data_IF_619677316355
#
_entry.id   IF_619677316355
#
_cell.length_a   1.000
_cell.length_b   1.000
_cell.length_c   1.000
_cell.angle_alpha   90.00
_cell.angle_beta   90.00
_cell.angle_gamma   90.00
#
_symmetry.space_group_name_H-M   'P 1'
#
loop_
_entity.id
_entity.type
_entity.pdbx_description
1 polymer ?
#
# COMPACT_ATOMS: atom_id res chain seq x y z
N UNK A 1 22.34 6.07 -79.41
CA UNK A 1 22.07 5.15 -78.45
C UNK A 1 21.32 5.54 -77.10
N UNK A 2 21.98 6.32 -76.48
CA UNK A 2 21.70 6.84 -75.04
C UNK A 2 20.33 7.32 -75.04
N UNK A 3 19.38 6.60 -74.80
CA UNK A 3 18.28 6.40 -74.30
C UNK A 3 17.65 5.31 -73.94
N UNK A 4 18.63 4.07 -74.20
CA UNK A 4 17.84 2.41 -73.60
C UNK A 4 18.39 2.72 -72.32
N UNK A 5 19.78 3.26 -71.94
CA UNK A 5 20.75 2.55 -70.65
C UNK A 5 20.18 3.39 -69.43
N UNK A 6 19.98 4.91 -69.33
CA UNK A 6 19.68 5.58 -68.39
C UNK A 6 18.29 4.67 -68.08
N UNK A 7 17.52 4.31 -68.92
CA UNK A 7 16.06 3.75 -68.62
C UNK A 7 16.17 2.00 -67.68
N UNK A 8 17.37 1.96 -68.08
CA UNK A 8 17.84 0.74 -67.49
C UNK A 8 18.57 0.50 -66.20
N UNK A 9 19.52 1.51 -66.16
CA UNK A 9 19.96 1.70 -64.48
C UNK A 9 19.22 2.61 -63.85
N UNK A 10 18.34 3.75 -64.22
CA UNK A 10 17.06 3.93 -63.22
C UNK A 10 16.30 2.83 -62.63
N UNK A 11 15.77 1.45 -63.47
CA UNK A 11 14.89 0.53 -62.81
C UNK A 11 15.92 -0.06 -62.03
N UNK A 12 17.15 -0.46 -62.09
CA UNK A 12 18.13 -1.33 -61.25
C UNK A 12 18.58 -0.61 -59.99
N UNK A 13 18.10 0.78 -59.83
CA UNK A 13 18.48 1.55 -58.60
C UNK A 13 17.17 1.56 -57.71
N UNK A 14 15.80 0.96 -58.45
CA UNK A 14 14.59 1.35 -57.75
C UNK A 14 14.64 -0.52 -56.90
N UNK A 15 14.91 -1.89 -57.43
CA UNK A 15 14.58 -2.70 -57.27
C UNK A 15 15.56 -3.29 -55.81
N UNK A 16 16.71 -2.61 -55.62
CA UNK A 16 17.99 -2.51 -54.36
C UNK A 16 17.60 -2.01 -53.45
N UNK A 17 15.62 -1.29 -53.34
CA UNK A 17 15.71 -0.27 -52.29
C UNK A 17 14.69 -0.79 -51.37
N UNK A 18 14.31 -2.39 -51.67
CA UNK A 18 13.27 -3.21 -51.33
C UNK A 18 13.50 -4.52 -49.86
N UNK A 19 14.83 -4.41 -49.29
CA UNK A 19 15.16 -5.35 -48.90
C UNK A 19 16.45 -5.18 -47.62
N UNK A 20 16.40 -3.82 -46.96
CA UNK A 20 17.02 -3.47 -45.90
C UNK A 20 15.85 -4.31 -44.59
N UNK A 21 16.71 -5.19 -44.01
CA UNK A 21 15.78 -5.46 -42.70
C UNK A 21 15.84 -4.79 -41.67
N UNK A 22 14.69 -4.04 -41.31
CA UNK A 22 14.40 -3.52 -40.18
C UNK A 22 15.09 -4.36 -39.10
N UNK A 23 16.09 -3.40 -38.36
CA UNK A 23 16.45 -3.83 -37.12
C UNK A 23 15.60 -4.56 -36.02
N UNK A 24 15.91 -5.64 -36.15
CA UNK A 24 14.68 -6.34 -35.77
C UNK A 24 14.03 -6.15 -34.08
N UNK A 25 13.15 -5.51 -33.85
CA UNK A 25 11.91 -5.04 -32.85
C UNK A 25 12.69 -6.22 -31.79
N UNK A 26 13.64 -5.63 -30.79
CA UNK A 26 14.23 -6.81 -29.92
C UNK A 26 13.10 -7.67 -29.14
N UNK A 27 12.62 -8.95 -29.80
CA UNK A 27 11.61 -9.45 -29.40
C UNK A 27 11.53 -9.97 -27.72
N UNK A 28 10.88 -9.40 -27.57
CA UNK A 28 10.90 -9.42 -25.36
C UNK A 28 11.31 -10.24 -24.74
N UNK A 29 12.46 -10.85 -25.12
CA UNK A 29 13.14 -11.99 -24.26
C UNK A 29 12.37 -11.93 -22.49
N UNK A 30 11.70 -12.64 -22.23
CA UNK A 30 10.83 -13.05 -21.09
C UNK A 30 11.84 -12.70 -19.98
N UNK A 31 12.99 -12.39 -19.53
CA UNK A 31 13.07 -11.07 -18.90
C UNK A 31 12.35 -10.16 -17.89
N UNK A 32 11.46 -10.93 -17.63
CA UNK A 32 9.98 -10.28 -16.44
C UNK A 32 10.58 -9.05 -16.45
N UNK A 33 9.97 -7.80 -16.46
CA UNK A 33 10.46 -6.46 -16.33
C UNK A 33 10.36 -6.45 -15.04
N UNK A 34 11.21 -5.54 -14.38
CA UNK A 34 11.66 -5.43 -12.78
C UNK A 34 11.13 -4.99 -12.18
N UNK A 35 9.80 -5.19 -11.31
CA UNK A 35 8.83 -5.05 -10.71
C UNK A 35 9.18 -4.03 -9.64
N UNK A 36 9.92 -2.62 -10.50
CA UNK A 36 10.42 -1.67 -9.45
C UNK A 36 9.02 0.10 -9.78
N UNK A 37 8.64 0.09 -8.68
CA UNK A 37 8.02 1.44 -8.52
C UNK A 37 7.35 1.99 -9.40
N UNK A 38 7.88 2.53 -10.49
CA UNK A 38 7.89 3.23 -11.11
C UNK A 38 8.41 3.25 -12.70
N UNK A 39 7.69 2.25 -13.26
CA UNK A 39 7.76 2.19 -15.12
C UNK A 39 6.14 3.05 -14.97
N UNK A 40 6.56 3.71 -16.09
CA UNK A 40 5.51 4.80 -16.64
C UNK A 40 5.86 4.78 -18.32
N UNK A 41 5.44 3.80 -18.92
CA UNK A 41 5.69 3.67 -20.71
C UNK A 41 5.35 4.93 -21.69
N UNK A 42 6.57 5.20 -22.06
CA UNK A 42 6.06 6.51 -23.26
C UNK A 42 5.15 6.59 -24.29
N UNK A 43 3.31 6.57 -23.70
CA UNK A 43 2.87 6.18 -24.57
C UNK A 43 1.93 7.47 -25.67
N UNK A 44 3.06 8.42 -25.65
CA UNK A 44 3.39 9.21 -26.65
C UNK A 44 4.69 9.38 -27.92
N UNK A 45 5.43 8.22 -27.79
CA UNK A 45 6.57 7.78 -28.53
C UNK A 45 6.21 7.76 -30.26
N UNK A 46 5.56 7.49 -29.89
CA UNK A 46 4.40 6.96 -31.10
C UNK A 46 4.34 7.87 -32.74
N UNK A 47 3.97 9.14 -31.54
CA UNK A 47 3.36 10.51 -32.31
C UNK A 47 4.12 11.15 -33.27
N UNK A 48 4.36 10.80 -34.61
CA UNK A 48 5.32 11.94 -35.17
C UNK A 48 5.16 13.42 -35.48
N UNK A 49 6.47 13.83 -35.51
CA UNK A 49 5.99 15.23 -35.59
C UNK A 49 6.65 16.25 -34.94
N UNK A 50 7.34 15.74 -33.77
CA UNK A 50 8.56 16.85 -32.99
C UNK A 50 7.46 17.39 -31.69
N UNK A 51 5.83 17.35 -31.83
CA UNK A 51 5.18 17.69 -31.02
C UNK A 51 5.14 17.12 -29.05
N UNK A 52 5.88 15.52 -29.26
CA UNK A 52 6.50 15.42 -28.49
C UNK A 52 7.54 15.44 -27.25
N UNK A 53 8.44 16.59 -28.36
CA UNK A 53 9.67 16.73 -27.80
C UNK A 53 9.57 17.91 -26.06
N UNK A 54 10.20 17.94 -25.47
CA UNK A 54 10.30 18.78 -24.52
C UNK A 54 12.01 18.82 -23.77
N UNK A 55 11.92 19.78 -23.45
CA UNK A 55 13.69 20.16 -23.15
C UNK A 55 13.62 19.33 -21.27
N UNK A 56 12.60 19.33 -21.04
CA UNK A 56 12.92 19.27 -19.48
C UNK A 56 13.01 17.07 -19.45
N UNK A 57 13.58 16.62 -18.98
CA UNK A 57 13.53 15.08 -18.39
C UNK A 57 13.12 14.53 -17.15
N UNK A 58 12.78 13.62 -17.12
CA UNK A 58 12.49 12.93 -15.70
C UNK A 58 13.64 12.25 -15.48
N UNK A 59 14.46 12.04 -14.00
CA UNK A 59 15.98 11.17 -13.73
C UNK A 59 15.01 10.71 -12.44
N UNK A 60 15.43 9.31 -12.45
CA UNK A 60 15.18 8.80 -11.26
C UNK A 60 16.30 8.05 -10.70
N UNK A 61 16.98 8.66 -9.46
CA UNK A 61 18.14 8.13 -8.64
C UNK A 61 17.26 6.72 -7.92
N UNK A 62 18.67 6.22 -7.15
CA UNK A 62 18.45 4.91 -5.82
C UNK A 62 17.19 5.85 -5.24
N UNK A 63 16.33 4.77 -4.97
CA UNK A 63 15.35 4.92 -3.82
C UNK A 63 14.43 6.19 -4.22
N UNK A 64 14.02 5.43 -5.58
CA UNK A 64 12.45 6.24 -6.14
C UNK A 64 12.48 8.20 -6.00
N UNK A 65 13.44 8.47 -5.45
CA UNK A 65 14.07 9.78 -6.17
C UNK A 65 13.63 10.48 -7.35
N UNK A 66 12.69 10.81 -7.41
CA UNK A 66 12.57 11.99 -8.88
C UNK A 66 13.06 12.91 -8.92
N UNK A 67 13.54 13.55 -10.12
CA UNK A 67 14.07 14.88 -10.46
C UNK A 67 13.72 15.03 -11.84
N UNK A 68 13.74 16.54 -11.78
CA UNK A 68 12.91 17.40 -13.12
C UNK A 68 14.57 17.55 -13.75
N UNK A 69 15.08 17.81 -14.83
CA UNK A 69 16.60 18.13 -15.32
C UNK A 69 15.98 18.91 -16.86
N UNK A 70 16.86 20.04 -17.05
CA UNK A 70 16.79 20.54 -18.28
C UNK A 70 18.38 19.60 -19.18
N UNK A 71 17.36 19.67 -20.11
CA UNK A 71 18.61 18.96 -21.15
C UNK A 71 19.08 20.24 -22.36
N UNK A 72 19.70 21.16 -21.79
CA UNK A 72 20.46 22.24 -22.40
C UNK A 72 21.42 22.07 -23.51
N UNK A 73 21.60 21.12 -23.63
CA UNK A 73 22.36 20.21 -24.61
C UNK A 73 22.16 19.78 -25.89
N UNK A 74 20.53 19.52 -25.78
CA UNK A 74 19.79 18.56 -27.24
C UNK A 74 20.33 17.28 -27.29
N UNK A 75 20.31 16.74 -25.78
CA UNK A 75 21.20 15.45 -26.22
C UNK A 75 19.76 14.34 -26.74
N UNK A 76 19.99 13.37 -27.20
CA UNK A 76 19.29 12.37 -27.77
C UNK A 76 19.23 11.26 -26.35
N UNK A 77 18.51 11.46 -25.63
CA UNK A 77 18.01 11.12 -24.40
C UNK A 77 16.89 9.53 -24.37
N UNK A 78 16.98 8.68 -24.39
CA UNK A 78 15.81 8.01 -24.53
C UNK A 78 15.15 6.95 -23.17
N UNK A 79 14.20 6.43 -23.02
CA UNK A 79 14.27 5.73 -21.64
C UNK A 79 14.93 4.71 -21.51
N UNK A 80 15.45 4.63 -20.28
CA UNK A 80 16.29 3.96 -19.48
C UNK A 80 17.65 3.98 -19.66
N UNK A 81 17.88 5.50 -20.34
CA UNK A 81 19.44 5.84 -20.33
C UNK A 81 20.00 6.32 -18.73
N UNK A 82 21.30 5.96 -18.72
CA UNK A 82 21.96 6.32 -17.76
C UNK A 82 22.55 8.10 -18.15
N UNK A 83 22.31 9.04 -16.84
CA UNK A 83 22.76 10.22 -17.26
C UNK A 83 23.64 10.58 -16.25
N UNK A 84 24.39 11.37 -16.34
CA UNK A 84 25.21 12.87 -15.35
C UNK A 84 24.16 13.65 -15.25
N UNK A 85 23.58 14.23 -14.08
CA UNK A 85 23.29 15.62 -13.84
C UNK A 85 24.04 16.38 -12.72
N UNK A 86 23.35 17.62 -12.84
CA UNK A 86 23.75 19.19 -11.88
C UNK A 86 23.26 18.81 -10.36
N UNK A 87 24.17 18.53 -9.44
CA UNK A 87 23.95 18.43 -8.23
C UNK A 87 24.63 19.55 -7.28
N UNK A 88 24.38 19.84 -5.86
CA UNK A 88 24.89 20.86 -5.11
C UNK A 88 25.35 19.80 -4.12
N UNK A 89 26.79 20.10 -3.83
CA UNK A 89 27.77 19.77 -5.12
C UNK A 89 27.73 19.03 -5.54
N UNK A 90 28.69 19.10 -6.90
CA UNK A 90 28.94 18.16 -7.73
C UNK A 90 28.07 17.52 -8.70
N UNK A 91 28.49 16.51 -9.67
CA UNK A 91 27.38 15.31 -10.20
C UNK A 91 26.69 14.21 -9.45
N UNK A 92 25.44 14.15 -10.08
CA UNK A 92 25.37 12.57 -9.58
C UNK A 92 24.37 12.06 -10.78
N UNK A 93 24.19 10.39 -10.70
CA UNK A 93 24.18 9.60 -11.41
C UNK A 93 22.71 9.22 -11.45
N UNK A 94 21.63 8.88 -12.93
CA UNK A 94 20.21 8.52 -12.48
C UNK A 94 19.64 8.21 -13.73
N UNK A 95 18.72 7.39 -13.78
CA UNK A 95 18.36 6.72 -14.83
C UNK A 95 17.12 7.24 -15.28
N UNK A 96 17.21 7.90 -17.08
CA UNK A 96 15.84 8.78 -17.80
C UNK A 96 14.70 8.15 -17.44
N UNK A 97 13.20 8.56 -17.13
CA UNK A 97 12.60 7.62 -16.72
C UNK A 97 11.33 8.07 -17.87
N UNK A 98 11.53 9.40 -17.69
CA UNK A 98 10.30 10.06 -19.15
C UNK A 98 11.00 10.90 -19.57
N UNK A 99 11.15 11.55 -21.07
CA UNK A 99 10.96 11.94 -22.19
C UNK A 99 10.35 12.89 -22.40
N UNK A 100 10.24 14.09 -23.34
CA UNK A 100 9.28 14.76 -24.07
C UNK A 100 8.02 14.90 -23.03
N UNK A 101 6.65 15.24 -23.89
CA UNK A 101 5.69 16.09 -23.57
C UNK A 101 4.88 15.42 -22.20
N UNK A 102 4.94 13.96 -21.72
CA UNK A 102 5.00 13.49 -20.44
C UNK A 102 5.16 14.20 -19.45
N UNK A 103 6.56 14.66 -19.50
CA UNK A 103 7.74 15.08 -18.17
C UNK A 103 6.56 16.33 -17.57
N UNK A 104 6.09 17.20 -18.75
CA UNK A 104 5.19 18.65 -18.52
C UNK A 104 3.68 17.96 -17.68
N UNK A 105 3.24 16.57 -18.00
CA UNK A 105 2.15 16.43 -17.53
C UNK A 105 2.54 15.93 -16.36
N UNK A 106 3.56 15.34 -15.77
CA UNK A 106 3.92 14.80 -14.37
C UNK A 106 4.85 16.05 -13.36
N UNK A 107 4.88 17.39 -14.13
CA UNK A 107 5.45 18.54 -13.48
C UNK A 107 4.16 19.13 -13.10
N UNK A 108 3.33 19.37 -14.04
CA UNK A 108 1.93 19.57 -13.40
C UNK A 108 1.17 18.87 -12.44
N UNK A 109 1.47 17.81 -12.57
CA UNK A 109 0.52 16.87 -11.39
C UNK A 109 1.55 17.29 -10.12
N UNK A 110 2.99 17.46 -10.19
CA UNK A 110 3.72 17.68 -9.32
C UNK A 110 3.98 19.28 -8.61
N UNK A 111 2.82 19.69 -9.36
CA UNK A 111 3.09 21.31 -9.31
C UNK A 111 4.43 22.19 -9.32
N UNK A 112 5.28 21.52 -10.43
CA UNK A 112 5.90 22.29 -10.25
C UNK A 112 6.57 23.07 -11.49
N UNK A 113 6.58 24.50 -11.78
CA UNK A 113 6.98 25.36 -13.14
C UNK A 113 8.15 24.78 -13.68
N UNK A 114 7.62 25.30 -15.14
CA UNK A 114 8.78 24.74 -16.21
C UNK A 114 10.13 25.54 -16.00
N UNK A 115 9.64 26.69 -15.09
CA UNK A 115 10.94 27.76 -14.97
C UNK A 115 11.59 27.76 -13.81
N UNK A 116 11.79 26.96 -12.65
CA UNK A 116 11.72 26.70 -11.47
C UNK A 116 13.05 27.18 -11.85
N UNK A 117 14.18 28.25 -10.93
CA UNK A 117 15.74 27.99 -11.04
C UNK A 117 16.06 26.56 -10.40
N UNK A 118 15.24 26.06 -9.49
CA UNK A 118 15.42 24.80 -9.14
C UNK A 118 15.65 23.58 -9.90
N UNK A 119 15.18 23.76 -11.30
CA UNK A 119 15.43 23.11 -12.55
C UNK A 119 16.90 23.26 -12.94
N UNK A 120 17.44 22.01 -12.64
CA UNK A 120 18.78 21.89 -12.92
C UNK A 120 18.81 21.42 -14.46
N UNK A 121 20.47 21.26 -14.78
CA UNK A 121 20.95 21.02 -15.89
C UNK A 121 21.37 18.97 -16.08
N UNK A 122 20.82 18.96 -17.53
CA UNK A 122 21.74 17.59 -17.60
C UNK A 122 22.92 17.51 -18.42
N UNK A 123 24.09 17.17 -17.76
CA UNK A 123 25.69 17.35 -18.20
C UNK A 123 25.79 16.35 -19.46
N UNK A 124 25.54 14.90 -19.51
CA UNK A 124 26.02 14.15 -20.72
C UNK A 124 24.69 12.74 -20.11
N UNK A 125 25.56 11.43 -21.52
CA UNK A 125 25.14 10.66 -21.08
C UNK A 125 26.35 9.96 -20.23
N UNK A 126 25.91 9.07 -19.07
CA UNK A 126 27.23 8.64 -17.89
C UNK A 126 28.07 7.93 -18.88
N UNK A 127 29.42 8.04 -18.35
CA UNK A 127 30.82 7.95 -19.13
C UNK A 127 30.45 6.05 -18.08
N UNK A 128 31.58 5.43 -18.81
CA UNK A 128 32.34 4.26 -18.40
C UNK A 128 32.80 4.10 -16.81
N UNK A 129 33.40 5.68 -16.60
CA UNK A 129 34.47 5.78 -15.50
C UNK A 129 33.06 6.42 -14.93
N UNK A 130 32.37 6.68 -15.21
CA UNK A 130 31.51 7.65 -13.95
C UNK A 130 30.30 6.30 -13.52
N UNK A 131 29.95 5.15 -14.19
CA UNK A 131 29.11 4.27 -14.08
C UNK A 131 30.02 3.11 -13.24
N UNK A 132 31.32 3.12 -12.87
CA UNK A 132 31.97 2.48 -12.21
C UNK A 132 32.16 3.08 -10.86
N UNK A 133 32.39 4.38 -10.60
CA UNK A 133 32.58 4.78 -9.38
C UNK A 133 30.84 4.38 -8.49
N UNK A 134 29.57 4.80 -9.84
CA UNK A 134 28.46 4.61 -8.74
C UNK A 134 28.49 3.40 -7.92
N UNK A 135 29.02 2.07 -9.38
CA UNK A 135 29.05 0.55 -8.87
C UNK A 135 30.04 0.57 -7.06
N UNK A 136 31.03 1.42 -7.30
CA UNK A 136 31.91 1.08 -6.46
C UNK A 136 31.38 1.68 -5.17
N UNK A 137 30.14 3.33 -5.31
CA UNK A 137 29.91 3.95 -3.91
C UNK A 137 28.77 3.22 -3.70
N UNK A 138 27.49 2.06 -4.63
CA UNK A 138 26.55 1.24 -4.37
C UNK A 138 27.39 0.32 -3.31
N UNK A 139 28.16 -0.34 -3.48
CA UNK A 139 29.17 -1.31 -2.97
C UNK A 139 29.30 -0.93 -1.30
N UNK A 140 29.56 0.23 -1.29
CA UNK A 140 29.83 0.78 -0.18
C UNK A 140 28.42 0.75 1.02
N UNK A 141 27.67 1.15 0.05
CA UNK A 141 26.33 1.27 0.94
C UNK A 141 25.92 0.74 2.11
N UNK A 142 25.76 -0.54 2.06
CA UNK A 142 25.81 -1.45 2.93
C UNK A 142 26.31 -1.43 4.29
N UNK A 143 27.51 -1.49 4.00
CA UNK A 143 28.73 -1.67 4.92
C UNK A 143 28.19 -0.15 5.58
N UNK A 144 28.32 0.99 5.03
CA UNK A 144 28.32 1.90 5.69
C UNK A 144 26.64 2.08 6.41
N UNK A 145 25.66 1.88 5.90
CA UNK A 145 24.85 1.89 6.75
C UNK A 145 24.34 0.56 8.31
N UNK A 146 25.62 -0.48 8.13
CA UNK A 146 25.74 -1.20 9.12
C UNK A 146 26.70 -0.17 10.20
N UNK A 147 27.76 0.31 10.12
CA UNK A 147 28.41 1.02 10.69
C UNK A 147 27.57 2.34 11.28
N UNK A 148 26.97 3.12 10.76
CA UNK A 148 25.97 4.32 10.87
C UNK A 148 25.25 3.46 12.03
N UNK A 149 24.55 2.65 11.74
CA UNK A 149 23.60 2.10 13.08
C UNK A 149 24.28 1.65 14.30
N UNK A 150 25.51 1.29 14.16
CA UNK A 150 26.37 1.10 15.89
C UNK A 150 27.02 2.33 16.38
N UNK A 151 26.88 3.85 15.52
CA UNK A 151 27.21 4.38 16.04
C UNK A 151 26.33 5.39 16.13
N UNK A 152 25.18 5.34 15.89
CA UNK A 152 23.82 5.70 16.47
C UNK A 152 23.75 4.84 17.65
N UNK A 153 23.78 3.86 17.78
CA UNK A 153 23.57 3.21 19.23
C UNK A 153 24.43 3.78 20.22
N UNK A 154 25.70 3.53 20.07
CA UNK A 154 27.06 3.77 20.66
C UNK A 154 26.18 5.24 20.95
N UNK A 155 26.04 5.96 20.24
CA UNK A 155 25.60 7.51 21.20
C UNK A 155 24.26 7.93 21.54
N UNK A 156 23.84 6.34 21.68
CA UNK A 156 22.38 5.97 22.67
C UNK A 156 20.85 6.65 21.80
N UNK A 157 20.86 7.62 20.30
CA UNK A 157 20.03 8.33 19.66
C UNK A 157 19.01 7.13 19.52
N UNK A 158 17.67 8.05 20.09
CA UNK A 158 16.62 6.81 19.56
C UNK A 158 15.98 7.41 18.26
N UNK A 159 16.66 6.79 17.43
CA UNK A 159 16.20 7.01 15.68
C UNK A 159 16.64 5.34 15.17
N UNK A 160 16.34 4.91 14.09
CA UNK A 160 16.64 3.68 13.27
C UNK A 160 17.40 4.62 11.72
N UNK A 161 18.08 4.04 11.29
CA UNK A 161 18.75 4.66 9.88
C UNK A 161 18.49 3.27 9.10
N UNK A 162 17.71 3.35 8.44
CA UNK A 162 16.88 2.39 7.31
C UNK A 162 17.64 2.49 6.31
N UNK A 163 18.46 2.74 5.69
CA UNK A 163 19.41 3.29 4.05
C UNK A 163 20.15 4.19 3.68
N UNK A 164 21.11 3.93 2.71
CA UNK A 164 22.21 5.27 2.76
C UNK A 164 22.20 5.15 1.20
N UNK A 165 22.27 6.02 0.65
CA UNK A 165 22.22 6.91 -0.61
C UNK A 165 23.77 6.95 -0.76
N UNK A 166 24.71 7.01 -1.59
CA UNK A 166 25.76 7.84 -1.69
C UNK A 166 25.49 8.60 -3.45
N UNK A 167 26.00 9.70 -3.47
CA UNK A 167 25.51 10.54 -4.35
C UNK A 167 26.70 10.07 -5.56
N UNK A 168 26.33 10.27 -6.93
CA UNK A 168 27.36 9.37 -7.69
C UNK A 168 29.34 9.46 -7.91
N UNK A 169 29.53 10.97 -7.42
CA UNK A 169 30.85 11.77 -7.16
C UNK A 169 31.37 10.89 -5.88
N UNK A 170 30.37 10.37 -4.94
CA UNK A 170 31.11 9.40 -3.59
C UNK A 170 30.87 10.61 -2.86
N UNK A 171 31.26 12.05 -2.85
CA UNK A 171 31.57 13.23 -2.51
C UNK A 171 30.43 13.48 -0.98
N UNK A 172 29.28 13.07 -1.01
CA UNK A 172 28.34 12.99 -0.60
C UNK A 172 26.94 12.19 -0.49
N UNK A 173 26.79 11.87 0.80
CA UNK A 173 25.88 10.57 1.81
C UNK A 173 24.49 11.13 2.30
N UNK A 174 23.64 10.37 1.92
CA UNK A 174 22.36 10.87 2.28
C UNK A 174 21.85 9.67 3.67
N UNK A 175 21.74 9.86 4.50
CA UNK A 175 21.40 8.87 5.44
C UNK A 175 19.93 8.92 5.44
N UNK A 176 19.16 8.01 5.54
CA UNK A 176 17.90 7.85 5.62
C UNK A 176 17.04 7.19 6.77
N UNK A 177 16.65 8.00 7.71
CA UNK A 177 16.10 7.54 9.16
C UNK A 177 14.67 7.77 9.25
N UNK A 178 14.57 7.04 10.30
CA UNK A 178 13.33 7.22 11.29
C UNK A 178 13.60 7.63 12.75
N UNK A 179 12.45 8.44 13.00
CA UNK A 179 12.31 8.71 14.58
C UNK A 179 10.77 9.09 14.62
N UNK A 180 11.03 9.12 15.85
CA UNK A 180 9.28 9.27 16.51
C UNK A 180 9.34 10.81 17.44
N UNK A 181 10.43 11.22 17.50
CA UNK A 181 10.40 12.43 18.12
C UNK A 181 11.70 13.05 17.56
N UNK A 182 11.99 14.20 18.05
CA UNK A 182 13.22 14.97 17.16
C UNK A 182 14.43 14.81 18.04
N UNK A 183 14.94 14.27 17.18
CA UNK A 183 16.58 14.04 17.98
C UNK A 183 17.56 14.88 17.57
N UNK A 184 18.79 15.19 18.23
CA UNK A 184 19.70 15.91 17.98
C UNK A 184 20.79 15.26 17.57
N UNK A 185 20.93 15.07 16.35
CA UNK A 185 22.31 13.87 15.35
C UNK A 185 23.42 14.90 15.51
N UNK A 186 23.39 16.29 15.89
CA UNK A 186 24.77 16.93 15.64
C UNK A 186 26.17 16.36 15.80
N UNK A 187 26.27 15.70 17.08
CA UNK A 187 27.45 14.51 17.48
C UNK A 187 27.34 13.55 16.48
N UNK A 188 26.32 12.97 16.32
CA UNK A 188 26.63 11.86 15.30
C UNK A 188 26.92 12.15 13.80
N UNK A 189 26.39 13.92 12.97
CA UNK A 189 26.86 13.74 12.10
C UNK A 189 28.70 13.89 12.60
N UNK A 190 29.19 14.70 13.18
CA UNK A 190 30.57 14.45 13.23
C UNK A 190 31.03 13.32 13.32
N UNK A 191 30.92 12.37 13.98
CA UNK A 191 31.33 11.26 13.84
C UNK A 191 31.39 10.36 12.53
N UNK A 192 29.91 10.51 11.93
CA UNK A 192 30.08 9.64 10.39
C UNK A 192 30.60 10.69 9.74
N UNK A 193 30.79 11.93 9.43
CA UNK A 193 32.03 13.02 8.57
C UNK A 193 33.38 12.66 8.65
N UNK A 194 33.61 12.07 9.84
CA UNK A 194 35.13 11.59 10.49
C UNK A 194 35.51 10.65 9.89
N UNK A 195 34.52 9.61 9.82
CA UNK A 195 34.65 7.54 9.87
C UNK A 195 34.35 7.78 7.56
N UNK A 196 33.82 8.13 7.27
CA UNK A 196 33.33 8.24 6.03
C UNK A 196 34.46 9.52 4.61
N UNK A 197 34.70 10.54 5.93
CA UNK A 197 35.43 11.76 4.71
C UNK A 197 34.67 12.09 3.68
N UNK A 198 33.10 12.16 4.23
CA UNK A 198 32.02 12.62 3.13
C UNK A 198 31.18 13.57 3.50
N UNK A 199 30.86 14.15 3.11
CA UNK A 199 29.71 15.52 3.46
C UNK A 199 28.12 14.52 3.68
N UNK A 200 28.38 14.85 5.18
CA UNK A 200 26.61 13.88 5.82
C UNK A 200 25.39 15.00 5.25
N UNK A 201 24.22 14.02 4.70
CA UNK A 201 22.93 14.60 4.62
C UNK A 201 22.45 13.80 5.25
N UNK A 202 21.39 14.29 6.74
CA UNK A 202 20.24 13.44 7.18
C UNK A 202 18.82 13.91 7.06
N UNK A 203 18.23 12.73 6.67
CA UNK A 203 16.72 12.97 5.61
C UNK A 203 15.90 11.75 6.56
N UNK A 204 15.08 12.67 7.38
CA UNK A 204 13.79 11.87 8.04
C UNK A 204 13.00 10.92 7.14
N UNK A 205 12.43 9.89 7.34
CA UNK A 205 11.23 9.05 6.19
C UNK A 205 9.97 8.78 7.32
N UNK A 206 9.14 8.83 6.58
CA UNK A 206 7.85 8.57 7.53
C UNK A 206 7.50 7.36 7.67
N UNK A 207 7.28 6.12 8.58
CA UNK A 207 6.84 4.76 8.28
C UNK A 207 6.00 4.58 7.24
N UNK A 208 5.45 4.68 6.26
CA UNK A 208 4.78 4.63 5.37
C UNK A 208 5.90 4.24 4.02
N UNK A 209 6.64 5.39 4.09
CA UNK A 209 7.67 5.60 3.46
C UNK A 209 9.04 4.60 3.11
N UNK A 210 8.93 3.87 4.60
CA UNK A 210 10.13 2.95 4.88
C UNK A 210 9.62 1.73 5.21
N UNK A 211 8.40 1.18 5.29
CA UNK A 211 7.73 0.33 4.77
C UNK A 211 7.59 -0.36 3.90
N UNK A 212 7.61 0.78 2.66
CA UNK A 212 7.86 0.63 0.78
C UNK A 212 9.08 0.68 0.91
N UNK A 213 9.88 0.79 1.63
CA UNK A 213 11.39 0.54 1.36
C UNK A 213 11.73 -1.05 1.40
N UNK A 214 11.59 -1.16 2.50
CA UNK A 214 11.72 -2.94 3.12
C UNK A 214 10.97 -3.52 2.66
N UNK A 215 9.64 -3.23 2.06
CA UNK A 215 9.32 -3.96 1.47
C UNK A 215 7.68 -4.94 1.76
N UNK A 216 7.73 -6.23 2.13
CA UNK A 216 6.95 -7.49 2.44
C UNK A 216 5.42 -7.14 2.01
N UNK A 217 4.60 -8.23 2.71
CA UNK A 217 3.18 -8.84 1.95
C UNK A 217 2.22 -8.09 3.15
N UNK A 218 1.50 -7.42 2.47
CA UNK A 218 -0.39 -6.66 2.98
C UNK A 218 -1.16 -7.66 3.55
N UNK A 219 -1.70 -7.61 4.44
CA UNK A 219 -3.09 -8.41 4.98
C UNK A 219 -3.54 -8.53 3.65
N UNK A 220 -3.84 -8.71 2.20
CA UNK A 220 -4.24 -8.60 1.14
C UNK A 220 -3.61 -10.01 0.52
N UNK A 221 -2.46 -10.55 1.15
CA UNK A 221 -1.58 -11.54 0.46
C UNK A 221 -0.73 -10.93 -0.88
N UNK A 222 -0.68 -10.02 -1.43
CA UNK A 222 -0.44 -9.55 -2.13
C UNK A 222 1.04 -8.40 -1.53
N UNK A 223 2.33 -8.48 -2.44
CA UNK A 223 3.26 -7.26 -1.85
C UNK A 223 2.67 -5.65 -1.63
N UNK A 224 3.17 -4.97 -0.86
CA UNK A 224 2.84 -3.77 -0.08
C UNK A 224 2.82 -3.31 -1.57
N UNK A 225 1.45 -2.21 -1.62
CA UNK A 225 1.71 -1.43 -2.87
C UNK A 225 2.43 -0.37 -2.84
N UNK A 226 3.27 0.06 -1.32
CA UNK A 226 4.03 1.38 -1.11
C UNK A 226 5.36 1.23 -1.64
N UNK A 227 5.61 -0.12 -2.09
CA UNK A 227 6.80 -1.08 -2.46
C UNK A 227 6.44 -1.36 -3.93
N UNK A 228 5.49 -1.25 -4.44
CA UNK A 228 5.24 -2.24 -6.09
C UNK A 228 4.90 -0.83 -7.02
N UNK A 229 4.02 0.18 -6.58
CA UNK A 229 3.48 1.32 -7.89
C UNK A 229 3.25 2.28 -7.03
N UNK A 230 2.06 2.40 -5.92
CA UNK A 230 1.36 3.78 -5.24
C UNK A 230 3.21 4.42 -4.76
N UNK A 231 3.77 5.43 -5.24
CA UNK A 231 4.34 6.17 -4.55
C UNK A 231 4.19 7.46 -3.88
N UNK A 232 3.06 8.28 -4.47
CA UNK A 232 2.17 9.52 -4.09
C UNK A 232 1.27 9.08 -2.73
N UNK A 233 1.16 9.52 -1.46
CA UNK A 233 0.39 9.50 -0.46
C UNK A 233 -0.29 10.58 -0.07
N UNK A 234 -1.82 10.83 -0.60
CA UNK A 234 -2.42 11.36 0.39
C UNK A 234 -2.83 11.05 1.78
N UNK A 235 -3.68 12.07 2.79
CA UNK A 235 -3.56 11.09 4.22
C UNK A 235 -4.91 10.52 4.38
N UNK A 236 -4.99 9.52 4.67
CA UNK A 236 -6.38 8.90 4.99
C UNK A 236 -6.91 8.83 6.27
N UNK A 237 -8.29 9.62 6.34
CA UNK A 237 -9.15 9.73 6.98
C UNK A 237 -10.25 8.72 7.61
N UNK A 238 -10.58 8.90 8.91
CA UNK A 238 -11.53 7.76 9.30
C UNK A 238 -13.12 7.96 8.75
N UNK A 239 -13.05 9.18 7.67
CA UNK A 239 -14.44 8.99 6.93
C UNK A 239 -14.18 8.06 5.85
N UNK A 240 -12.93 7.94 5.15
CA UNK A 240 -13.53 6.66 3.94
C UNK A 240 -13.93 5.15 4.62
N UNK A 241 -13.09 4.52 5.98
CA UNK A 241 -13.91 3.59 6.81
C UNK A 241 -14.88 3.62 6.66
N UNK A 242 -15.97 4.84 7.05
CA UNK A 242 -17.16 4.49 7.63
C UNK A 242 -18.19 4.75 5.90
N UNK A 243 -17.67 5.19 4.51
CA UNK A 243 -18.36 5.28 3.53
C UNK A 243 -17.97 3.61 3.18
N UNK A 244 -17.19 3.13 3.26
CA UNK A 244 -17.23 1.28 3.53
C UNK A 244 -17.34 -0.01 4.33
N UNK A 245 -18.47 1.10 5.03
CA UNK A 245 -18.70 -0.17 6.70
C UNK A 245 -18.09 -0.86 7.14
N UNK A 246 -16.68 -0.18 7.33
CA UNK A 246 -15.93 -0.95 8.19
C UNK A 246 -15.86 -0.60 9.76
N UNK A 247 -15.69 -1.25 10.55
CA UNK A 247 -15.63 -1.41 11.76
C UNK A 247 -14.51 -0.30 12.27
N UNK A 248 -14.92 0.71 12.90
CA UNK A 248 -13.85 1.75 13.66
C UNK A 248 -12.72 1.02 14.39
N UNK A 249 -12.15 0.04 14.06
CA UNK A 249 -11.78 -0.73 15.04
C UNK A 249 -10.05 -0.19 14.68
N UNK A 250 -8.91 0.52 15.21
CA UNK A 250 -7.77 1.20 14.61
C UNK A 250 -6.57 -0.26 14.01
N UNK A 251 -6.85 -0.94 14.95
CA UNK A 251 -5.76 -2.54 14.81
C UNK A 251 -6.32 -2.95 13.20
N UNK A 252 -7.54 -2.97 13.42
CA UNK A 252 -8.26 -3.68 11.68
C UNK A 252 -7.89 -2.75 10.50
N UNK A 253 -8.03 -1.13 11.21
CA UNK A 253 -7.91 -0.35 10.15
C UNK A 253 -6.06 0.06 9.64
N UNK A 254 -5.56 -0.10 10.28
CA UNK A 254 -3.75 -0.18 10.15
C UNK A 254 -3.36 -0.98 9.23
N UNK A 255 -2.15 -0.68 8.47
CA UNK A 255 -1.74 -1.58 7.61
C UNK A 255 -0.36 -1.79 8.32
N UNK A 256 0.85 -2.47 7.82
CA UNK A 256 2.09 -3.42 8.02
C UNK A 256 2.84 -1.49 8.92
N UNK A 257 2.43 -0.45 8.52
CA UNK A 257 3.28 1.34 8.77
C UNK A 257 2.86 1.54 9.81
N UNK A 258 1.78 0.94 10.34
CA UNK A 258 1.24 1.52 11.73
C UNK A 258 0.24 2.40 11.30
N UNK A 259 0.28 3.22 10.52
CA UNK A 259 -0.75 4.02 9.71
C UNK A 259 -1.95 3.76 9.41
N UNK A 260 -2.92 3.64 9.30
CA UNK A 260 -4.50 3.27 8.60
C UNK A 260 -4.12 3.48 6.68
N UNK A 261 -4.88 2.18 6.34
CA UNK A 261 -4.10 1.42 5.04
C UNK A 261 -4.73 2.84 4.22
N UNK A 262 -3.87 2.72 3.39
CA UNK A 262 -4.34 3.62 1.95
C UNK A 262 -4.56 3.19 0.73
N UNK A 263 -5.25 1.77 0.69
CA UNK A 263 -6.05 1.26 0.29
C UNK A 263 -8.07 1.70 0.53
N UNK A 264 -8.05 2.19 1.80
CA UNK A 264 -9.15 3.09 1.49
C UNK A 264 -9.31 3.97 1.25
N UNK A 265 -8.49 4.76 0.73
CA UNK A 265 -8.44 6.13 -0.04
C UNK A 265 -8.44 5.51 -1.27
N UNK A 266 -8.41 4.45 -2.01
CA UNK A 266 -7.93 4.11 -3.63
C UNK A 266 -9.59 3.29 -3.74
N UNK A 267 -10.19 2.47 -2.53
CA UNK A 267 -11.30 2.03 -2.82
C UNK A 267 -12.67 3.00 -2.91
N UNK A 268 -12.08 3.89 -1.82
CA UNK A 268 -13.43 4.65 -1.50
C UNK A 268 -14.37 5.54 -2.90
N UNK A 269 -13.57 5.71 -3.84
CA UNK A 269 -14.71 6.07 -5.27
C UNK A 269 -16.05 5.58 -5.73
N UNK A 270 -15.37 3.78 -5.83
CA UNK A 270 -15.50 2.68 -6.20
C UNK A 270 -17.22 2.39 -5.31
N UNK A 271 -16.70 1.90 -4.04
CA UNK A 271 -17.69 2.31 -3.30
C UNK A 271 -18.99 3.29 -3.18
N UNK A 272 -18.27 4.33 -2.97
CA UNK A 272 -19.04 5.43 -3.61
C UNK A 272 -20.52 5.52 -4.66
N UNK A 273 -19.34 4.97 -5.90
CA UNK A 273 -20.25 4.54 -7.03
C UNK A 273 -21.33 3.58 -6.49
N UNK A 274 -20.82 2.41 -6.43
CA UNK A 274 -21.86 1.44 -6.13
C UNK A 274 -22.86 1.63 -4.83
N UNK A 275 -22.31 2.24 -4.24
CA UNK A 275 -23.75 2.83 -3.50
C UNK A 275 -24.34 3.62 -3.55
N UNK A 276 -24.52 4.30 -5.44
CA UNK A 276 -25.31 4.99 -6.02
C UNK A 276 -26.44 4.00 -6.94
N UNK A 277 -26.02 2.87 -7.17
CA UNK A 277 -26.55 1.85 -7.81
C UNK A 277 -27.42 1.28 -6.51
N UNK A 278 -27.55 1.48 -5.43
CA UNK A 278 -28.60 0.88 -4.62
C UNK A 278 -29.60 1.45 -4.35
N UNK A 279 -30.50 0.86 -3.33
CA UNK A 279 -31.32 1.84 -2.89
C UNK A 279 -31.09 2.06 -1.33
N UNK A 280 -31.70 3.34 -0.89
CA UNK A 280 -31.11 3.86 -0.13
C UNK A 280 -31.60 3.06 0.94
N UNK A 281 -31.04 2.90 2.22
CA UNK A 281 -31.33 2.03 3.53
C UNK A 281 -32.79 2.38 4.31
N UNK A 282 -33.44 3.68 4.28
CA UNK A 282 -34.09 4.21 5.23
C UNK A 282 -36.07 3.51 4.73
N UNK A 283 -35.60 2.89 3.10
CA UNK A 283 -36.86 2.26 2.39
C UNK A 283 -37.22 0.77 2.81
N UNK A 284 -38.47 1.38 3.29
CA UNK A 284 -38.73 0.29 3.57
C UNK A 284 -39.44 -1.06 2.42
N UNK A 285 -39.69 -1.89 2.79
CA UNK A 285 -40.66 -2.88 1.55
C UNK A 285 -41.66 -3.45 2.17
N UNK A 286 -42.72 -3.01 1.81
CA UNK A 286 -44.07 -3.88 1.69
C UNK A 286 -44.30 -4.81 0.96
N UNK A 287 -45.01 -5.79 1.60
CA UNK A 287 -45.27 -7.01 1.13
C UNK A 287 -46.62 -7.44 1.39
N UNK A 288 -47.28 -8.56 0.78
CA UNK A 288 -48.51 -8.47 1.57
C UNK A 288 -48.61 -9.46 2.96
N UNK A 289 -47.13 -10.35 3.04
CA UNK A 289 -47.40 -10.70 4.61
C UNK A 289 -46.64 -9.99 5.43
N UNK A 290 -45.67 -8.95 4.96
CA UNK A 290 -45.04 -7.90 6.35
C UNK A 290 -44.69 -7.32 5.26
N UNK A 291 -44.02 -5.87 6.82
CA UNK A 291 -43.18 -4.95 6.18
C UNK A 291 -41.76 -5.43 6.76
N UNK A 292 -41.00 -5.07 5.36
CA UNK A 292 -39.55 -5.57 5.79
C UNK A 292 -38.73 -4.03 6.02
N UNK A 293 -37.67 -4.59 6.33
CA UNK A 293 -36.56 -3.40 7.06
C UNK A 293 -35.16 -3.73 6.48
N UNK A 294 -34.51 -2.41 6.33
CA UNK A 294 -33.14 -2.73 5.94
C UNK A 294 -31.97 -3.14 7.09
N UNK A 295 -31.24 -4.19 6.93
CA UNK A 295 -30.88 -4.77 7.89
C UNK A 295 -29.08 -4.99 7.46
N UNK A 296 -28.76 -5.54 6.45
CA UNK A 296 -27.48 -5.59 5.60
C UNK A 296 -27.36 -4.94 4.01
N UNK A 297 -25.95 -4.10 3.42
CA UNK A 297 -25.81 -4.31 2.14
C UNK A 297 -24.73 -5.20 1.91
N UNK A 298 -24.53 -6.06 0.92
CA UNK A 298 -23.25 -6.29 0.53
C UNK A 298 -22.82 -5.81 -0.81
N UNK A 299 -22.20 -4.66 -1.00
CA UNK A 299 -22.19 -3.26 -1.75
C UNK A 299 -21.39 -4.20 -3.50
N UNK A 300 -20.27 -5.29 -2.91
CA UNK A 300 -19.74 -5.77 -4.16
C UNK A 300 -20.67 -6.97 -5.01
N UNK A 301 -21.59 -7.59 -4.00
CA UNK A 301 -22.60 -8.68 -4.52
C UNK A 301 -23.61 -7.80 -5.63
N UNK A 302 -23.91 -6.71 -4.98
CA UNK A 302 -25.04 -6.17 -5.28
C UNK A 302 -26.42 -6.86 -4.08
N UNK A 303 -26.51 -7.40 -3.60
CA UNK A 303 -26.88 -8.16 -2.79
C UNK A 303 -27.45 -7.30 -0.94
N UNK A 304 -28.66 -7.41 -1.04
CA UNK A 304 -29.51 -6.93 0.30
C UNK A 304 -30.26 -7.52 1.31
N UNK A 305 -30.11 -7.80 2.53
CA UNK A 305 -30.59 -8.43 3.82
C UNK A 305 -31.54 -7.65 4.04
N UNK A 306 -32.86 -7.69 4.13
CA UNK A 306 -33.64 -7.30 4.66
C UNK A 306 -34.57 -8.04 5.72
N UNK A 307 -34.96 -7.09 6.82
CA UNK A 307 -35.61 -8.55 8.06
C UNK A 307 -36.98 -7.95 8.63
N UNK A 308 -37.84 -8.70 8.99
CA UNK A 308 -39.25 -8.62 9.56
C UNK A 308 -39.23 -7.50 10.55
N UNK A 309 -37.99 -7.45 11.46
CA UNK A 309 -37.53 -6.76 12.77
C UNK A 309 -36.94 -5.75 12.20
N UNK A 310 -37.30 -4.33 12.80
CA UNK A 310 -36.64 -3.08 12.88
C UNK A 310 -34.96 -3.55 13.54
N UNK A 311 -34.85 -3.90 14.84
CA UNK A 311 -33.83 -4.04 15.37
C UNK A 311 -33.37 -5.68 15.91
N UNK A 312 -34.01 -6.39 15.17
CA UNK A 312 -33.66 -8.04 15.67
C UNK A 312 -34.11 -8.75 14.50
N UNK A 313 -32.90 -9.95 14.23
CA UNK A 313 -32.77 -10.32 12.95
C UNK A 313 -33.86 -11.14 12.63
N UNK A 314 -35.16 -11.08 12.70
CA UNK A 314 -36.25 -12.12 12.28
C UNK A 314 -36.32 -12.05 10.66
N UNK A 315 -36.57 -13.49 9.95
CA UNK A 315 -36.71 -13.66 8.94
C UNK A 315 -35.92 -12.64 7.77
N UNK A 316 -34.60 -13.29 7.77
CA UNK A 316 -33.91 -12.57 7.05
C UNK A 316 -33.58 -12.92 5.54
N UNK A 317 -34.17 -11.79 4.53
CA UNK A 317 -34.19 -12.43 3.08
C UNK A 317 -33.43 -11.78 2.69
N UNK A 318 -32.60 -12.01 1.69
CA UNK A 318 -31.57 -11.40 0.41
C UNK A 318 -32.51 -11.41 -1.02
N UNK A 319 -32.41 -10.37 -1.00
CA UNK A 319 -32.92 -10.06 -2.47
C UNK A 319 -31.68 -8.87 -3.35
N UNK A 320 -31.11 -9.08 -4.38
CA UNK A 320 -30.68 -8.49 -5.61
C UNK A 320 -31.07 -7.22 -5.60
N UNK A 321 -30.46 -6.17 -5.72
CA UNK A 321 -30.73 -4.20 -5.52
C UNK A 321 -31.81 -4.06 -7.09
N UNK A 322 -31.44 -4.66 -8.02
CA UNK A 322 -32.62 -4.93 -9.13
C UNK A 322 -34.16 -5.40 -8.85
N UNK A 323 -34.09 -5.81 -8.07
CA UNK A 323 -35.07 -6.63 -7.40
C UNK A 323 -36.19 -6.18 -6.48
N UNK A 324 -34.59 -5.43 -5.64
CA UNK A 324 -35.56 -4.62 -4.66
C UNK A 324 -36.10 -3.24 -5.73
N UNK A 325 -35.48 -2.51 -6.22
CA UNK A 325 -36.10 -1.30 -6.75
C UNK A 325 -37.25 -1.51 -7.47
N UNK A 326 -37.29 -2.76 -8.26
CA UNK A 326 -39.13 -3.02 -9.06
C UNK A 326 -39.80 -2.70 -7.57
N UNK A 327 -39.44 -3.76 -6.74
CA UNK A 327 -40.62 -3.92 -5.11
C UNK A 327 -40.52 -2.67 -4.71
N UNK A 328 -39.58 -1.45 -4.69
CA UNK A 328 -40.20 -0.04 -4.22
C UNK A 328 -40.62 0.62 -5.06
N UNK A 329 -40.98 0.22 -6.62
CA UNK A 329 -41.80 0.81 -7.72
C UNK A 329 -43.07 0.18 -7.79
N UNK A 330 -43.29 -0.98 -7.52
CA UNK A 330 -44.85 -1.80 -7.32
C UNK A 330 -45.31 -1.10 -5.73
N UNK A 331 -44.30 -0.41 -4.56
CA UNK A 331 -45.08 -0.20 -3.53
C UNK A 331 -45.03 1.07 -3.93
N UNK A 332 -44.35 2.13 -4.83
CA UNK A 332 -45.21 3.26 -4.84
C UNK A 332 -46.48 3.25 -6.18
N UNK A 333 -46.14 2.38 -6.39
CA UNK A 333 -47.58 2.21 -7.66
C UNK A 333 -49.08 1.68 -6.58
N UNK A 334 -48.77 0.80 -5.32
CA UNK A 334 -49.49 0.78 -4.16
C UNK A 334 -50.02 -1.04 -4.95
N UNK A 335 -49.18 -1.63 -5.82
CA UNK A 335 -48.99 -2.87 -5.63
C UNK A 335 -47.99 -3.74 -4.87
N UNK A 336 -48.85 -4.60 -3.69
CA UNK A 336 -47.57 -5.12 -2.75
C UNK A 336 -47.68 -6.99 -3.24
N UNK A 337 -46.40 -7.14 -3.47
CA UNK A 337 -46.06 -8.61 -4.06
C UNK A 337 -45.94 -9.17 -2.92
N UNK A 338 -46.48 -10.74 -3.64
CA UNK A 338 -47.10 -11.92 -2.56
C UNK A 338 -45.45 -12.32 -2.27
N UNK A 339 -44.21 -12.56 -2.58
CA UNK A 339 -42.81 -12.46 -2.24
C UNK A 339 -41.86 -11.89 -2.47
N UNK A 340 -41.16 -11.32 -1.47
CA UNK A 340 -39.87 -10.78 -2.14
C UNK A 340 -38.93 -11.89 -2.63
N UNK A 341 -38.53 -12.57 -2.73
CA UNK A 341 -37.58 -13.48 -3.91
C UNK A 341 -38.98 -13.81 -4.96
N UNK A 342 -37.75 -13.96 -5.71
CA UNK A 342 -38.44 -14.71 -6.87
C UNK A 342 -38.14 -16.26 -6.83
N UNK A 343 -38.98 -16.52 -7.18
CA UNK A 343 -39.51 -18.36 -6.86
C UNK A 343 -38.78 -19.05 -8.61
N UNK A 344 -37.49 -19.00 -8.04
CA UNK A 344 -36.79 -19.15 -9.58
C UNK A 344 -35.11 -19.11 -9.54
N UNK A 345 -34.59 -20.04 -8.31
CA UNK A 345 -33.53 -20.90 -8.64
C UNK A 345 -33.72 -21.94 -7.08
N UNK A 346 -34.91 -22.88 -7.38
CA UNK A 346 -34.61 -23.92 -6.58
C UNK A 346 -33.65 -24.89 -7.64
N UNK A 347 -33.28 -24.72 -9.01
CA UNK A 347 -32.24 -25.71 -9.39
C UNK A 347 -31.16 -26.17 -8.28
N UNK A 348 -31.50 -27.51 -7.94
CA UNK A 348 -30.52 -28.19 -7.23
C UNK A 348 -29.44 -28.39 -8.50
N UNK A 349 -28.40 -27.33 -7.93
CA UNK A 349 -27.27 -27.68 -8.21
C UNK A 349 -26.28 -29.23 -8.01
N UNK A 350 -25.89 -29.78 -9.24
CA UNK A 350 -25.56 -31.64 -9.36
C UNK A 350 -24.82 -31.64 -8.08
N UNK A 351 -24.63 -32.05 -7.51
CA UNK A 351 -23.30 -32.33 -6.37
C UNK A 351 -22.50 -33.09 -7.18
N UNK A 352 -21.37 -32.05 -7.27
CA UNK A 352 -19.98 -32.25 -8.09
C UNK A 352 -19.25 -33.14 -7.48
N UNK A 353 -19.19 -34.57 -7.81
CA UNK A 353 -18.45 -35.59 -6.76
C UNK A 353 -16.89 -35.11 -6.59
N UNK A 354 -16.72 -34.60 -5.22
CA UNK A 354 -15.30 -34.66 -5.24
C UNK A 354 -14.65 -35.77 -4.63
N UNK A 355 -13.78 -35.81 -5.36
CA UNK A 355 -13.18 -37.19 -5.53
C UNK A 355 -11.75 -37.45 -4.68
N UNK A 356 -11.58 -36.16 -4.33
CA UNK A 356 -10.70 -35.73 -2.98
C UNK A 356 -11.23 -36.59 -1.24
N UNK A 357 -12.67 -36.65 -1.62
CA UNK A 357 -12.72 -36.59 -0.32
C UNK A 357 -12.68 -38.50 0.46
N UNK A 358 -11.93 -39.08 -0.39
CA UNK A 358 -12.15 -40.07 -0.48
C UNK A 358 -10.49 -40.87 0.87
N UNK A 359 -9.06 -40.30 0.02
CA UNK A 359 -8.21 -40.08 0.71
C UNK A 359 -8.12 -39.72 2.21
N UNK A 360 -8.79 -40.40 2.86
CA UNK A 360 -8.81 -39.76 4.83
C UNK A 360 -7.33 -39.55 5.17
N UNK A 361 -7.20 -38.09 5.78
CA UNK A 361 -5.75 -38.43 6.59
C UNK A 361 -5.51 -38.57 7.57
N UNK A 362 -5.66 -39.90 8.08
CA UNK A 362 -5.02 -40.96 9.12
C UNK A 362 -4.00 -41.88 8.29
N UNK A 363 -4.10 -41.71 6.96
CA UNK A 363 -2.47 -42.59 6.28
C UNK A 363 -1.63 -42.70 6.69
N UNK A 364 -0.77 -41.53 7.41
CA UNK A 364 0.76 -41.57 8.15
C UNK A 364 0.52 -41.89 9.16
N UNK A 365 -0.62 -41.70 10.34
CA UNK A 365 -0.37 -42.29 11.78
C UNK A 365 -0.20 -43.63 11.81
N UNK A 366 -0.25 -44.45 11.15
CA UNK A 366 -0.63 -46.12 11.34
C UNK A 366 0.57 -46.34 11.81
N UNK A 367 1.96 -45.78 11.43
CA UNK A 367 3.01 -46.37 11.53
C UNK A 367 3.98 -46.52 12.63
N UNK A 368 3.41 -46.13 14.11
CA UNK A 368 3.94 -46.01 15.51
C UNK A 368 3.49 -47.42 16.47
N UNK A 369 2.66 -48.69 15.99
CA UNK A 369 2.40 -49.39 17.30
C UNK A 369 2.48 -50.88 16.72
N UNK A 370 3.17 -51.57 16.94
CA UNK A 370 3.20 -53.26 16.74
C UNK A 370 4.56 -53.60 17.67
N UNK A 371 4.84 -54.06 18.99
CA UNK A 371 5.68 -55.78 19.60
C UNK A 371 5.15 -55.49 21.00
N UNK A 372 4.68 -56.26 21.34
CA UNK A 372 4.65 -57.48 22.17
C UNK A 372 3.22 -58.74 22.12
N UNK A 373 3.53 -59.91 22.88
CA UNK A 373 3.29 -61.04 22.51
C UNK A 373 1.74 -61.35 22.99
N UNK A 374 1.30 -62.76 22.49
CA UNK A 374 -0.25 -63.37 22.36
C UNK A 374 0.03 -64.33 23.97
N UNK A 375 -0.90 -64.01 24.75
CA UNK A 375 -1.75 -65.22 25.63
C UNK A 375 -2.82 -64.72 26.73
N UNK A 376 -3.70 -65.87 26.74
CA UNK A 376 -4.43 -66.63 25.93
C UNK A 376 -6.16 -66.52 26.94
N UNK A 377 -6.84 -67.48 26.26
CA UNK A 377 -8.47 -67.72 26.65
C UNK A 377 -8.50 -67.89 28.01
N UNK A 378 -9.55 -67.99 29.21
CA UNK A 378 -10.42 -68.81 29.08
C UNK A 378 -11.50 -67.88 29.72
N UNK A 379 -13.28 -68.75 29.67
CA UNK A 379 -14.29 -68.00 29.86
C UNK A 379 -14.89 -68.21 31.64
N UNK A 380 -15.60 -67.36 31.98
CA UNK A 380 -16.45 -67.92 33.07
C UNK A 380 -16.97 -66.57 34.22
N UNK A 381 -17.81 -66.47 34.79
CA UNK A 381 -18.50 -66.18 36.14
C UNK A 381 -18.77 -64.91 36.51
N UNK A 382 -20.21 -64.54 36.63
CA UNK A 382 -20.61 -63.48 37.51
C UNK A 382 -21.11 -64.09 39.00
N UNK A 383 -21.76 -62.68 39.63
CA UNK A 383 -21.30 -61.19 40.11
C UNK A 383 -20.91 -61.56 41.89
N UNK A 384 -20.91 -59.80 41.91
CA UNK A 384 -21.32 -59.57 43.33
C UNK A 384 -20.27 -60.14 44.80
N UNK A 385 -19.99 -59.15 45.74
CA UNK A 385 -20.44 -57.56 46.14
C UNK A 385 -19.72 -57.46 47.16
N UNK A 386 -19.43 -56.25 47.74
CA UNK A 386 -19.48 -55.31 49.14
C UNK A 386 -18.70 -56.50 49.66
N UNK A 387 -17.34 -55.13 50.71
CA UNK A 387 -16.52 -54.50 51.39
C UNK A 387 -15.74 -55.39 52.85
N UNK A 388 -14.96 -55.15 52.79
CA UNK A 388 -13.85 -54.50 53.99
C UNK A 388 -13.19 -55.55 54.77
N UNK A 389 -11.75 -55.45 54.94
CA UNK A 389 -11.55 -54.86 56.37
C UNK A 389 -10.06 -54.15 56.23
N UNK A 390 -9.28 -53.50 57.42
CA UNK A 390 -8.81 -52.78 57.27
C UNK A 390 -7.09 -52.93 58.75
N UNK A 391 -6.78 -51.70 58.29
CA UNK A 391 -5.26 -51.90 59.74
C UNK A 391 -4.20 -52.80 59.22
N UNK A 392 -2.79 -52.28 59.21
CA UNK A 392 -2.38 -51.53 60.50
C UNK A 392 -1.29 -50.05 59.86
N UNK A 393 -1.59 -49.06 60.22
CA UNK A 393 -0.07 -47.94 60.59
C UNK A 393 1.19 -48.16 61.17
N UNK A 394 2.38 -47.43 61.30
CA UNK A 394 2.19 -46.22 61.27
C UNK A 394 3.38 -45.65 60.88
N UNK A 395 2.98 -44.00 60.53
CA UNK A 395 3.55 -42.53 60.60
C UNK A 395 4.88 -42.16 60.32
N UNK A 396 5.55 -40.91 59.71
CA UNK A 396 4.72 -39.71 60.28
C UNK A 396 4.87 -38.39 59.08
N UNK A 397 3.73 -37.35 58.94
CA UNK A 397 4.08 -36.19 58.79
C UNK A 397 4.85 -35.30 58.19
N UNK A 398 4.74 -34.38 57.51
CA UNK A 398 3.46 -33.76 56.78
C UNK A 398 4.38 -32.92 55.80
N UNK A 399 3.09 -31.95 55.13
CA UNK A 399 2.39 -30.69 55.36
C UNK A 399 0.88 -30.40 54.28
N UNK A 400 0.80 -28.76 54.03
CA UNK A 400 -0.49 -28.93 53.35
C UNK A 400 -0.51 -27.60 52.65
N UNK A 401 -1.94 -27.51 51.71
CA UNK A 401 -2.36 -26.25 50.92
C UNK A 401 -2.24 -24.87 50.96
N UNK A 402 -2.83 -24.22 50.19
CA UNK A 402 -3.64 -23.25 50.40
C UNK A 402 -4.99 -23.18 49.55
N UNK A 403 -6.08 -22.59 49.73
CA UNK A 403 -7.22 -22.17 49.01
C UNK A 403 -8.04 -21.05 49.46
N UNK A 404 -9.13 -20.24 48.81
CA UNK A 404 -8.95 -19.29 47.67
C UNK A 404 -10.16 -19.28 47.26
N UNK A 405 -11.05 -17.95 47.58
CA UNK A 405 -11.94 -17.60 46.86
C UNK A 405 -12.68 -16.02 47.21
N UNK A 406 -13.09 -15.58 46.41
CA UNK A 406 -13.92 -14.41 46.41
C UNK A 406 -14.81 -12.99 47.32
N UNK A 407 -15.17 -12.18 46.32
CA UNK A 407 -16.15 -11.10 46.23
C UNK A 407 -16.23 -10.12 47.87
N UNK A 408 -16.25 -8.83 47.39
CA UNK A 408 -17.35 -7.73 47.64
C UNK A 408 -17.13 -6.85 48.39
N UNK A 409 -17.87 -5.65 48.07
CA UNK A 409 -18.10 -4.43 48.72
C UNK A 409 -16.78 -3.43 48.98
N UNK A 410 -17.42 -1.66 49.16
CA UNK A 410 -16.71 -0.56 49.73
C UNK A 410 -16.90 0.78 48.67
N UNK A 411 -17.85 1.34 49.14
CA UNK A 411 -18.40 2.52 48.84
C UNK A 411 -17.84 3.42 49.78
N UNK A 412 -16.92 4.67 49.27
CA UNK A 412 -17.14 5.96 49.93
C UNK A 412 -16.33 7.37 49.39
N UNK A 413 -16.98 8.40 49.34
CA UNK A 413 -16.05 9.68 48.67
C UNK A 413 -15.81 10.41 49.72
N UNK A 414 -15.02 11.81 48.75
CA UNK A 414 -14.27 12.98 49.58
C UNK A 414 -13.11 13.67 48.37
N UNK A 415 -13.36 14.84 48.09
CA UNK A 415 -13.90 15.94 47.94
C UNK A 415 -13.43 17.98 47.94
N UNK A 416 -12.68 18.06 47.14
CA UNK A 416 -11.95 19.75 47.35
C UNK A 416 -11.13 20.03 47.95
N UNK A 417 -10.15 20.77 48.09
CA UNK A 417 -10.19 22.25 47.05
C UNK A 417 -9.04 22.59 46.22
N UNK A 418 -8.58 23.38 44.93
CA UNK A 418 -9.63 24.41 44.73
C UNK A 418 -8.17 25.91 45.21
N UNK A 419 -7.78 26.45 44.43
CA UNK A 419 -7.17 27.97 44.31
C UNK A 419 -6.49 27.92 43.10
N UNK A 420 -6.18 29.24 42.34
CA UNK A 420 -6.73 30.50 42.27
C UNK A 420 -5.73 31.46 42.40
N UNK A 421 -4.80 31.69 41.47
CA UNK A 421 -4.94 33.39 40.75
C UNK A 421 -3.98 32.62 39.38
N UNK A 422 -4.04 34.13 38.27
CA UNK A 422 -4.14 34.82 38.11
C UNK A 422 -3.27 36.09 37.83
N UNK A 423 -3.67 37.04 36.65
CA UNK A 423 -2.90 37.66 36.11
C UNK A 423 -1.44 37.68 35.48
N UNK A 424 -1.10 37.76 34.19
CA UNK A 424 -1.64 39.23 33.30
C UNK A 424 -0.93 39.53 32.43
N UNK A 425 -1.49 39.90 31.18
CA UNK A 425 -0.65 40.43 30.32
C UNK A 425 -1.08 39.97 28.66
N UNK A 426 -1.38 41.14 27.62
CA UNK A 426 -2.11 41.63 26.55
C UNK A 426 -1.34 41.12 25.46
N UNK A 427 -2.22 40.78 24.12
CA UNK A 427 -1.99 40.86 22.79
C UNK A 427 -2.23 42.01 22.47
N UNK A 428 -1.30 42.18 21.32
CA UNK A 428 -1.44 43.60 20.53
C UNK A 428 -2.80 43.23 18.98
N UNK A 429 -2.78 44.13 19.02
CA UNK A 429 -3.80 43.60 17.71
C UNK A 429 -3.07 43.79 16.21
N UNK A 430 -3.64 43.17 14.85
CA UNK A 430 -3.50 43.24 14.37
C UNK A 430 -3.68 44.09 12.98
N UNK A 431 -3.34 45.40 12.10
CA UNK A 431 -3.89 46.41 11.47
C UNK A 431 -5.42 45.63 10.36
N UNK A 432 -6.01 46.38 10.46
CA UNK A 432 -7.21 45.70 9.70
C UNK A 432 -6.42 46.41 8.36
N UNK A 433 -6.62 45.27 6.57
CA UNK A 433 -6.38 45.74 5.84
C UNK A 433 -7.89 46.78 5.32
N UNK A 434 -7.80 47.79 4.22
CA UNK A 434 -8.36 48.78 3.99
C UNK A 434 -9.24 47.98 2.08
N UNK A 435 -10.33 47.78 1.93
CA UNK A 435 -10.85 46.90 0.66
C UNK A 435 -10.97 48.52 -0.17
N UNK A 436 -10.49 48.03 -1.43
CA UNK A 436 -10.11 48.77 -2.50
C UNK A 436 -11.88 49.67 -3.11
N UNK A 437 -11.82 51.01 -3.20
CA UNK A 437 -13.63 51.48 -4.04
C UNK A 437 -13.40 50.88 -5.35
N UNK A 438 -14.40 50.70 -6.13
CA UNK A 438 -14.71 50.72 -7.49
C UNK A 438 -14.64 52.48 -8.07
N UNK A 439 -13.84 52.74 -8.87
CA UNK A 439 -14.42 54.22 -9.47
C UNK A 439 -15.89 53.77 -10.04
N UNK A 440 -16.86 54.50 -10.14
CA UNK A 440 -17.74 54.61 -10.78
C UNK A 440 -17.68 55.48 -12.41
N UNK A 441 -18.14 55.48 -13.26
CA UNK A 441 -17.81 56.05 -14.79
C UNK A 441 -18.22 57.30 -14.93
N UNK A 442 -17.48 58.62 -15.16
CA UNK A 442 -17.93 59.60 -16.25
C UNK A 442 -16.71 60.28 -17.52
N UNK A 443 -17.13 60.69 -18.02
CA UNK A 443 -16.31 61.13 -19.26
C UNK A 443 -15.26 60.27 -20.32
#
# INVERSE_FOLDING_TARGET
MSAKEDKKQQQSVADEAAATPQPATPQSEVHGEPRGKLYSTNWLADIPGGFADWDIVEVVFKNTRKGYYRNSLNLHLEQGDMVAVESMPGHDIGRVTLTGRLVALQMKKARIKPDSPDIKRVFRKARPVDLEKYREAQAREHDTMIRARRIAEELHLNMKIGDVEYQGDGNKAIFYYIAEERVDFRQLIKVLAETFKVRIEMKQIGARQEAGRIGGIGPCGRPLCCASWMTNFVSVGTAAARCQDLSLNPQKLAGQCAKLKCCLNFEVDTYMESTKELPPKDIRLETADSTYYHFKTDIFKKEITYSTDKNLAANLVTIDAARAFEVIEMNKAGEKPLKLELESDKKATPKVLDLATQESLTRFDKSKKKKKKKKSSDKGARPDDQTSKSQSQPKAKTQNQPQGGDEKQGQRSRRRKKGQNAQGGGRPDAPKAQAPQKPLDNA
#
